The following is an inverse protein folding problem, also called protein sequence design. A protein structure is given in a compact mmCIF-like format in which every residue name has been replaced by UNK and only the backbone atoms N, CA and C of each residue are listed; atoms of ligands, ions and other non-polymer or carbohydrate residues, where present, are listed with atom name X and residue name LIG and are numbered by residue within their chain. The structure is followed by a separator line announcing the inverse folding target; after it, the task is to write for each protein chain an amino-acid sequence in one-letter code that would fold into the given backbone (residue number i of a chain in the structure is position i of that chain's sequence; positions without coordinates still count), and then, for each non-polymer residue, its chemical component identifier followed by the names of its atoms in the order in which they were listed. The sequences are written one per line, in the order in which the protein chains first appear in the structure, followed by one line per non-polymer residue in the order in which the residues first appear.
data_IF_914965491367
#
_entry.id   IF_914965491367
#
_cell.length_a   1.000
_cell.length_b   1.000
_cell.length_c   1.000
_cell.angle_alpha   90.00
_cell.angle_beta   90.00
_cell.angle_gamma   90.00
#
_symmetry.space_group_name_H-M   'P 1'
#
loop_
_entity.id
_entity.type
_entity.pdbx_description
1 polymer ?
#
# COMPACT_ATOMS: atom_id res chain seq x y z
N UNK A 1 -17.23 4.14 -28.18
CA UNK A 1 -17.65 2.86 -26.99
C UNK A 1 -16.68 3.67 -25.77
N UNK A 2 -17.96 4.09 -24.78
CA UNK A 2 -17.26 4.44 -23.17
C UNK A 2 -16.97 3.06 -22.92
N UNK A 3 -15.46 2.63 -22.40
CA UNK A 3 -15.51 1.69 -21.55
C UNK A 3 -15.76 1.53 -20.22
N UNK A 4 -16.34 0.34 -19.78
CA UNK A 4 -16.69 0.20 -18.63
C UNK A 4 -16.13 0.63 -17.53
N UNK A 5 -16.58 1.65 -16.31
CA UNK A 5 -15.83 1.76 -14.84
C UNK A 5 -15.51 0.64 -14.33
N UNK A 6 -14.28 0.52 -14.53
CA UNK A 6 -13.42 -1.23 -13.78
C UNK A 6 -12.73 -0.50 -13.21
N UNK A 7 -12.19 -0.78 -11.87
CA UNK A 7 -11.19 -1.15 -11.23
C UNK A 7 -9.39 -0.70 -11.90
N UNK A 8 -9.37 -2.20 -13.50
CA UNK A 8 -8.38 -1.91 -13.87
C UNK A 8 -8.38 -0.48 -15.09
N UNK A 9 -9.55 -0.38 -15.56
CA UNK A 9 -9.45 0.80 -16.54
C UNK A 9 -9.27 2.35 -15.92
N UNK A 10 -9.81 2.41 -14.18
CA UNK A 10 -8.96 3.38 -13.83
C UNK A 10 -7.79 3.64 -13.81
N UNK A 11 -7.35 2.35 -12.93
CA UNK A 11 -5.58 2.47 -12.82
C UNK A 11 -5.13 2.65 -14.11
N UNK A 12 -4.95 1.82 -15.46
CA UNK A 12 -4.67 2.20 -16.27
C UNK A 12 -4.78 3.23 -17.17
N UNK A 13 -5.92 4.24 -16.96
CA UNK A 13 -5.98 5.88 -16.68
C UNK A 13 -5.00 6.51 -15.89
N UNK A 14 -4.85 6.27 -14.55
CA UNK A 14 -3.68 7.00 -13.95
C UNK A 14 -2.38 6.53 -14.25
N UNK A 15 -2.23 5.42 -14.76
CA UNK A 15 -0.82 5.33 -15.20
C UNK A 15 -0.77 5.76 -16.73
N UNK A 16 -1.64 6.08 -17.47
CA UNK A 16 -1.22 7.26 -18.76
C UNK A 16 -1.24 8.37 -18.53
N UNK A 17 -1.83 9.01 -17.31
CA UNK A 17 -1.22 10.58 -16.69
C UNK A 17 -0.03 10.27 -16.12
N UNK A 18 0.23 9.47 -15.55
CA UNK A 18 1.53 9.38 -14.89
C UNK A 18 2.65 8.91 -15.67
N UNK A 19 2.57 8.62 -17.19
CA UNK A 19 3.87 8.03 -17.79
C UNK A 19 5.16 8.76 -17.93
N UNK A 20 6.02 8.55 -17.46
CA UNK A 20 7.67 9.20 -17.46
C UNK A 20 7.69 9.73 -16.40
N UNK A 21 6.70 9.85 -15.24
CA UNK A 21 6.95 10.15 -13.87
C UNK A 21 8.16 10.13 -13.14
N UNK A 22 8.01 8.37 -12.82
CA UNK A 22 9.42 8.02 -12.28
C UNK A 22 11.24 8.76 -12.58
N UNK A 23 10.80 8.41 -13.93
CA UNK A 23 12.08 9.09 -14.79
C UNK A 23 12.22 10.39 -14.35
N UNK A 24 11.07 11.61 -14.46
CA UNK A 24 11.46 12.61 -14.65
C UNK A 24 11.79 13.24 -13.27
N UNK A 25 11.23 12.50 -12.40
CA UNK A 25 11.40 13.09 -10.63
C UNK A 25 11.90 12.34 -10.05
N UNK A 26 12.58 11.21 -10.44
CA UNK A 26 13.46 10.77 -9.61
C UNK A 26 15.09 10.30 -9.87
N UNK A 27 15.06 9.77 -11.71
CA UNK A 27 16.05 9.97 -12.20
C UNK A 27 16.85 11.31 -12.90
N UNK A 28 16.17 12.24 -12.88
CA UNK A 28 16.88 13.33 -13.08
C UNK A 28 17.03 14.43 -12.21
N UNK A 29 18.48 14.24 -11.55
CA UNK A 29 19.41 15.33 -10.67
C UNK A 29 19.21 16.38 -10.52
N UNK A 30 18.22 17.11 -9.76
CA UNK A 30 18.77 17.80 -9.25
C UNK A 30 19.71 18.35 -8.01
N UNK A 31 20.67 19.30 -7.98
CA UNK A 31 21.72 19.84 -6.91
C UNK A 31 21.78 19.13 -5.64
N UNK A 32 20.09 19.49 -5.33
CA UNK A 32 19.53 18.57 -3.92
C UNK A 32 18.84 17.75 -3.82
N UNK A 33 19.32 16.27 -3.65
CA UNK A 33 18.40 14.79 -3.73
C UNK A 33 17.38 15.42 -2.57
N UNK A 34 16.00 15.03 -3.05
CA UNK A 34 14.72 15.05 -2.38
C UNK A 34 15.06 13.66 -1.59
N UNK A 35 14.32 13.02 -0.18
CA UNK A 35 14.31 12.14 0.08
C UNK A 35 14.26 11.21 -0.80
N UNK A 36 13.15 11.02 -1.84
CA UNK A 36 12.39 9.82 -2.39
C UNK A 36 13.27 10.12 -3.77
N UNK A 37 14.54 10.60 -4.02
CA UNK A 37 15.77 10.68 -4.76
C UNK A 37 16.75 9.82 -4.52
N UNK A 38 16.99 9.83 -3.15
CA UNK A 38 17.78 9.18 -2.33
C UNK A 38 17.68 7.57 -2.24
N UNK A 39 15.99 7.41 -1.64
CA UNK A 39 15.72 6.22 -1.76
C UNK A 39 15.38 5.46 -3.12
N UNK A 40 15.50 6.24 -4.07
CA UNK A 40 15.28 5.57 -5.56
C UNK A 40 16.79 4.72 -5.66
N UNK A 41 17.63 5.74 -5.59
CA UNK A 41 19.14 5.49 -5.71
C UNK A 41 19.74 4.56 -4.59
N UNK A 42 19.52 4.32 -3.05
CA UNK A 42 20.39 3.59 -2.75
C UNK A 42 19.09 2.50 -2.30
N UNK A 43 18.13 2.13 -2.43
CA UNK A 43 16.99 0.89 -2.34
C UNK A 43 16.54 0.67 -3.39
N UNK A 44 16.63 1.24 -4.83
CA UNK A 44 15.11 0.90 -5.64
C UNK A 44 14.17 1.44 -5.32
N UNK A 45 13.96 1.88 -4.34
CA UNK A 45 12.03 2.45 -4.15
C UNK A 45 11.58 3.81 -5.19
N UNK A 46 10.46 3.56 -6.04
CA UNK A 46 9.77 4.05 -6.68
C UNK A 46 9.32 4.68 -5.65
N UNK A 47 8.13 4.54 -4.89
CA UNK A 47 6.94 4.72 -3.56
C UNK A 47 5.86 5.31 -4.58
N UNK A 48 4.91 6.16 -4.03
CA UNK A 48 3.99 6.26 -4.76
C UNK A 48 3.97 6.60 -6.20
N UNK A 49 5.13 7.27 -6.73
CA UNK A 49 5.42 7.77 -8.19
C UNK A 49 5.48 6.36 -8.83
N UNK A 50 5.86 5.42 -8.45
CA UNK A 50 6.24 3.75 -8.91
C UNK A 50 4.59 3.25 -9.33
N UNK A 51 3.94 3.27 -8.07
CA UNK A 51 2.77 2.65 -8.21
C UNK A 51 1.97 3.50 -8.94
N UNK A 52 1.48 4.49 -8.95
CA UNK A 52 0.63 4.94 -9.81
C UNK A 52 1.16 5.00 -11.48
N UNK A 53 2.61 5.69 -11.90
CA UNK A 53 3.45 4.97 -13.08
C UNK A 53 2.87 3.19 -13.47
N UNK A 54 2.55 2.60 -12.87
CA UNK A 54 2.74 1.02 -13.01
C UNK A 54 1.08 0.81 -13.01
N UNK A 55 -0.34 1.66 -12.58
CA UNK A 55 -1.55 1.19 -12.62
C UNK A 55 -1.63 0.90 -10.69
N UNK A 56 -1.19 1.40 -10.28
CA UNK A 56 -1.12 0.25 -8.85
C UNK A 56 -1.18 -1.00 -8.51
N UNK A 57 0.02 -1.63 -8.84
CA UNK A 57 -0.32 -3.31 -9.03
C UNK A 57 0.03 -3.77 -7.86
N UNK A 58 -0.13 -3.06 -6.86
CA UNK A 58 -0.19 -3.79 -5.43
C UNK A 58 -1.81 -3.80 -4.94
N UNK A 59 -2.66 -2.70 -5.57
CA UNK A 59 -4.06 -2.91 -5.23
C UNK A 59 -4.14 -3.85 -5.68
N UNK A 60 -4.20 -3.33 -7.42
CA UNK A 60 -4.91 -4.56 -8.43
C UNK A 60 -5.24 -6.25 -8.01
N UNK A 61 -3.66 -6.62 -7.89
CA UNK A 61 -3.08 -7.87 -7.90
C UNK A 61 -3.28 -8.08 -6.82
N UNK A 62 -3.34 -7.48 -5.40
CA UNK A 62 -2.86 -7.63 -3.87
C UNK A 62 -4.11 -7.37 -3.42
N UNK A 63 -4.04 -6.04 -3.22
CA UNK A 63 -5.02 -5.58 -1.97
C UNK A 63 -6.59 -5.66 -1.85
N UNK A 64 -7.19 -4.92 -3.14
CA UNK A 64 -8.41 -5.49 -3.79
C UNK A 64 -9.03 -6.56 -3.78
N UNK A 65 -8.46 -7.48 -4.19
CA UNK A 65 -8.94 -9.10 -4.22
C UNK A 65 -8.83 -9.38 -2.96
N UNK A 66 -8.12 -9.02 -2.01
CA UNK A 66 -7.96 -9.24 -0.58
C UNK A 66 -9.55 -8.85 0.37
N UNK A 67 -9.34 -7.72 0.39
CA UNK A 67 -10.52 -7.14 0.67
C UNK A 67 -11.78 -7.59 0.21
N UNK A 68 -11.90 -7.65 -0.76
CA UNK A 68 -13.32 -8.05 -1.46
C UNK A 68 -13.29 -9.87 -0.89
N UNK A 69 -12.63 -10.31 -0.93
CA UNK A 69 -12.63 -11.56 -0.12
C UNK A 69 -12.98 -12.21 1.29
N UNK A 70 -12.62 -10.74 1.85
CA UNK A 70 -13.34 -11.02 3.42
C UNK A 70 -14.36 -10.25 3.66
N UNK A 71 -14.83 -9.33 2.76
CA UNK A 71 -15.91 -9.20 2.96
C UNK A 71 -16.82 -10.26 2.50
N UNK A 72 -16.51 -10.96 1.32
CA UNK A 72 -17.60 -11.92 1.01
C UNK A 72 -17.88 -13.20 1.99
N UNK A 73 -16.79 -12.91 2.68
CA UNK A 73 -16.57 -14.21 3.62
C UNK A 73 -17.55 -13.53 4.81
N UNK A 74 -18.35 -12.40 5.10
CA UNK A 74 -19.32 -11.49 5.83
C UNK A 74 -17.94 -11.18 7.04
N UNK A 75 -17.21 -10.56 6.35
CA UNK A 75 -15.96 -10.04 7.80
C UNK A 75 -16.21 -9.01 8.29
N UNK A 76 -16.43 -8.33 8.76
CA UNK A 76 -16.34 -6.60 9.24
C UNK A 76 -15.63 -5.83 7.99
N UNK A 77 -16.43 -4.88 7.67
CA UNK A 77 -15.85 -3.97 6.87
C UNK A 77 -14.02 -3.21 7.02
N UNK A 78 -14.35 -2.73 8.53
CA UNK A 78 -13.03 -1.78 9.41
C UNK A 78 -12.08 -3.06 9.42
N UNK A 79 -12.68 -4.04 10.12
CA UNK A 79 -11.57 -5.56 10.21
C UNK A 79 -10.91 -5.58 8.95
N UNK A 80 -11.62 -6.15 8.05
CA UNK A 80 -10.85 -6.52 6.38
C UNK A 80 -10.38 -5.06 6.21
N UNK A 81 -10.63 -3.66 6.40
CA UNK A 81 -9.68 -2.91 6.03
C UNK A 81 -8.30 -2.70 6.86
N UNK A 82 -8.39 -3.17 8.17
CA UNK A 82 -6.96 -3.40 9.18
C UNK A 82 -6.55 -4.45 8.37
N UNK A 83 -7.14 -5.80 8.19
CA UNK A 83 -6.35 -6.94 7.42
C UNK A 83 -5.34 -6.46 6.23
N UNK A 84 -6.33 -5.74 5.19
CA UNK A 84 -5.76 -5.76 4.08
C UNK A 84 -4.27 -4.64 4.47
N UNK A 85 -4.45 -3.60 5.20
CA UNK A 85 -3.02 -2.80 5.78
C UNK A 85 -2.27 -3.37 5.49
N UNK A 86 -2.42 -5.03 6.72
CA UNK A 86 -1.31 -5.87 7.13
C UNK A 86 -0.89 -6.18 5.94
N UNK A 87 -1.55 -7.04 5.01
CA UNK A 87 -1.12 -7.19 3.30
C UNK A 87 -0.52 -6.18 3.04
N UNK A 88 -1.07 -4.59 3.05
CA UNK A 88 -0.29 -4.01 2.07
C UNK A 88 1.13 -3.71 3.02
N UNK A 89 1.21 -3.52 4.13
CA UNK A 89 2.35 -3.30 4.89
C UNK A 89 3.57 -4.19 4.25
N UNK A 90 3.11 -5.55 4.28
CA UNK A 90 4.11 -7.16 4.36
C UNK A 90 4.57 -7.17 2.60
N UNK A 91 4.03 -6.20 1.93
CA UNK A 91 4.30 -6.05 0.50
C UNK A 91 4.80 -4.99 -0.04
N UNK A 92 4.87 -3.68 0.51
CA UNK A 92 5.05 -2.61 -0.31
C UNK A 92 6.15 -2.03 0.39
N UNK A 93 7.16 -1.04 -0.69
CA UNK A 93 8.80 -0.91 -0.26
C UNK A 93 7.95 0.56 -0.25
N UNK A 94 7.43 0.75 0.89
CA UNK A 94 6.86 1.85 1.63
C UNK A 94 8.28 3.04 2.27
N UNK A 95 7.66 3.93 1.21
CA UNK A 95 9.25 5.46 1.24
C UNK A 95 9.30 5.58 2.35
N UNK A 96 8.08 5.98 2.89
CA UNK A 96 7.86 6.70 4.24
C UNK A 96 8.20 5.79 5.66
N UNK A 97 8.25 4.19 5.42
CA UNK A 97 8.83 3.62 6.33
C UNK A 97 10.22 3.81 6.05
N UNK A 98 11.13 3.49 4.60
CA UNK A 98 12.23 3.79 4.25
C UNK A 98 13.18 4.92 4.76
N UNK A 99 12.32 5.80 4.68
CA UNK A 99 12.94 7.10 4.30
C UNK A 99 13.47 7.18 6.34
N UNK A 100 12.87 6.73 7.66
CA UNK A 100 12.80 7.01 8.78
C UNK A 100 13.76 5.74 9.44
N UNK A 101 13.42 4.27 8.86
CA UNK A 101 13.72 3.73 9.62
C UNK A 101 15.00 2.81 8.66
N UNK A 102 15.22 3.39 7.02
CA UNK A 102 16.03 2.71 6.24
C UNK A 102 15.56 1.44 5.59
N UNK A 103 16.31 0.28 5.26
CA UNK A 103 16.20 -0.89 4.36
C UNK A 103 16.00 -1.77 5.66
N UNK A 104 16.23 -1.68 6.86
CA UNK A 104 16.15 -2.53 8.21
C UNK A 104 14.82 -1.77 8.98
N UNK A 105 14.23 -0.92 9.07
CA UNK A 105 13.03 -0.68 9.44
C UNK A 105 11.97 -1.05 8.70
N UNK A 106 12.27 -0.87 6.98
CA UNK A 106 11.18 -1.38 5.96
C UNK A 106 11.33 -2.75 6.26
N UNK A 107 12.30 -3.98 6.06
CA UNK A 107 12.28 -5.43 6.48
C UNK A 107 11.48 -6.03 7.94
N UNK A 108 11.89 -4.73 8.67
CA UNK A 108 11.37 -5.49 10.17
C UNK A 108 9.73 -4.95 9.94
N UNK A 109 9.41 -4.22 9.86
CA UNK A 109 7.50 -4.02 9.43
C UNK A 109 7.31 -4.89 8.80
N UNK A 110 7.80 -5.40 7.34
CA UNK A 110 7.33 -6.02 6.29
C UNK A 110 7.10 -7.69 6.41
N UNK A 111 8.59 -7.64 7.39
CA UNK A 111 7.83 -8.67 8.26
C UNK A 111 7.59 -9.41 9.54
N UNK A 112 6.74 -8.25 10.46
CA UNK A 112 6.33 -8.41 11.38
C UNK A 112 4.70 -8.20 10.54
N UNK A 113 4.21 -7.43 10.01
CA UNK A 113 3.02 -7.25 9.04
C UNK A 113 2.45 -9.29 8.46
N UNK A 114 3.92 -9.30 7.64
CA UNK A 114 3.30 -10.67 7.60
C UNK A 114 2.76 -11.91 8.65
N UNK A 115 3.77 -11.51 9.70
CA UNK A 115 3.87 -12.70 10.84
C UNK A 115 2.34 -12.78 11.54
N UNK A 116 1.91 -11.24 11.52
CA UNK A 116 0.60 -11.09 11.87
C UNK A 116 -0.62 -11.90 10.98
N UNK A 117 -0.53 -11.75 9.48
CA UNK A 117 -1.15 -12.44 8.94
C UNK A 117 -1.46 -14.08 8.53
N UNK A 118 -0.13 -14.47 8.87
CA UNK A 118 0.11 -15.91 9.10
C UNK A 118 -0.69 -16.52 10.45
N UNK A 119 -0.65 -15.50 11.63
CA UNK A 119 -1.29 -16.23 12.64
C UNK A 119 -2.40 -16.00 12.84
N UNK A 120 -3.10 -15.80 11.70
CA UNK A 120 -4.74 -15.42 10.84
C UNK A 120 -4.99 -14.44 10.56
N UNK A 121 -4.47 -12.94 10.89
CA UNK A 121 -4.99 -11.83 10.16
C UNK A 121 -5.84 -11.25 11.76
N UNK A 122 -6.34 -10.17 10.84
CA UNK A 122 -7.67 -9.15 11.83
C UNK A 122 -9.31 -9.87 11.19
N UNK A 123 -9.62 -10.76 12.18
CA UNK A 123 -10.78 -11.29 11.91
C UNK A 123 -12.06 -10.76 12.54
N UNK A 124 -11.63 -10.37 14.05
CA UNK A 124 -12.69 -10.46 15.08
C UNK A 124 -12.24 -8.94 16.20
N UNK A 125 -13.02 -8.29 17.11
CA UNK A 125 -12.24 -7.10 17.78
C UNK A 125 -11.43 -7.37 18.70
N UNK A 126 -11.43 -8.70 19.24
CA UNK A 126 -10.27 -9.55 20.09
C UNK A 126 -8.48 -9.27 19.13
N UNK A 127 -8.87 -9.32 18.00
CA UNK A 127 -7.39 -9.76 17.13
C UNK A 127 -6.73 -8.26 17.20
N UNK A 128 -7.48 -7.39 17.58
CA UNK A 128 -6.95 -5.78 17.73
C UNK A 128 -6.30 -5.43 18.79
N UNK A 129 -5.53 -6.44 19.65
CA UNK A 129 -5.07 -6.54 20.57
C UNK A 129 -3.60 -6.66 19.74
N UNK A 130 -3.21 -7.27 19.08
CA UNK A 130 -2.51 -7.80 18.14
C UNK A 130 -1.93 -6.84 17.35
N UNK A 131 -2.79 -6.29 16.60
CA UNK A 131 -2.14 -4.86 15.78
C UNK A 131 -1.80 -3.69 16.42
N UNK A 132 -2.80 -3.52 17.94
CA UNK A 132 -1.96 -2.63 18.72
C UNK A 132 -0.78 -2.74 19.45
N UNK A 133 -0.26 -3.64 19.41
CA UNK A 133 1.00 -4.12 19.61
C UNK A 133 2.01 -3.88 19.18
N UNK A 134 1.81 -4.09 17.48
CA UNK A 134 2.66 -3.92 16.46
C UNK A 134 2.41 -2.49 16.17
N UNK A 135 1.34 -1.45 16.48
CA UNK A 135 1.24 -0.22 15.78
C UNK A 135 2.51 0.61 17.22
N UNK A 136 2.36 -0.14 18.68
CA UNK A 136 3.16 0.80 19.27
C UNK A 136 4.33 0.21 19.21
N UNK A 137 4.97 -0.67 18.37
CA UNK A 137 6.57 -1.35 17.62
C UNK A 137 6.72 -0.62 17.06
N UNK A 138 5.79 0.10 15.92
CA UNK A 138 6.14 0.73 14.94
C UNK A 138 6.00 2.19 15.47
N UNK A 139 5.52 2.52 16.41
CA UNK A 139 5.57 4.25 17.27
C UNK A 139 6.80 4.39 17.79
N UNK A 140 7.39 3.07 18.57
CA UNK A 140 8.72 3.12 19.15
C UNK A 140 10.18 3.16 18.41
N UNK A 141 9.84 2.17 17.07
CA UNK A 141 11.06 2.70 15.92
C UNK A 141 10.85 3.54 15.46
N UNK A 142 9.80 4.18 15.11
CA UNK A 142 9.17 5.79 14.25
C UNK A 142 9.04 5.69 12.76
N UNK A 143 8.60 4.17 12.72
CA UNK A 143 8.27 3.62 11.34
C UNK A 143 6.58 3.80 11.27
N UNK A 144 6.53 4.90 10.47
CA UNK A 144 5.11 5.29 9.89
C UNK A 144 4.73 5.17 8.34
N UNK A 145 3.86 3.97 8.33
CA UNK A 145 3.48 2.96 6.72
C UNK A 145 2.26 3.97 6.34
N UNK A 146 2.75 5.21 5.69
CA UNK A 146 2.03 6.03 4.99
C UNK A 146 1.91 5.77 3.85
N UNK A 147 3.04 4.99 2.93
CA UNK A 147 2.78 5.07 1.54
C UNK A 147 1.82 3.76 1.61
N UNK A 148 1.28 2.84 2.67
CA UNK A 148 0.89 1.28 2.34
C UNK A 148 -0.61 2.06 3.00
N UNK A 149 -0.78 2.84 3.50
CA UNK A 149 -2.31 3.46 3.60
C UNK A 149 -2.81 4.24 2.74
N UNK A 150 -1.90 5.06 1.62
CA UNK A 150 -1.98 5.70 0.63
C UNK A 150 -2.95 4.39 -0.63
N UNK A 151 -2.14 3.25 -0.23
CA UNK A 151 -2.70 1.79 -1.18
C UNK A 151 -3.91 1.42 -0.83
N UNK A 152 -4.29 1.42 0.88
CA UNK A 152 -5.51 1.13 1.28
C UNK A 152 -6.62 1.98 1.11
N UNK A 153 -6.22 3.67 0.95
CA UNK A 153 -7.19 4.24 0.42
C UNK A 153 -7.82 4.25 -0.82
N UNK A 154 -6.86 4.04 -1.70
CA UNK A 154 -7.20 3.68 -3.47
C UNK A 154 -7.88 2.45 -3.25
N UNK A 155 -7.17 1.81 -2.38
CA UNK A 155 -8.13 0.31 -1.99
C UNK A 155 -9.50 0.21 -2.41
N UNK A 156 -9.73 0.89 -0.83
CA UNK A 156 -11.17 1.13 -0.46
C UNK A 156 -12.25 1.54 -1.74
N UNK A 157 -11.79 2.59 -1.97
CA UNK A 157 -12.10 3.95 -3.05
C UNK A 157 -12.59 3.03 -4.29
N UNK A 158 -11.68 2.18 -5.11
CA UNK A 158 -11.82 1.14 -5.89
C UNK A 158 -13.26 -0.16 -5.81
N UNK A 159 -12.79 -0.58 -4.44
CA UNK A 159 -13.61 -1.62 -3.96
C UNK A 159 -15.68 -0.51 -4.13
N UNK A 160 -15.86 0.24 -3.92
CA UNK A 160 -16.72 1.14 -3.46
C UNK A 160 -17.60 1.65 -4.74
N UNK A 161 -16.41 2.10 -5.69
CA UNK A 161 -16.79 2.26 -7.11
C UNK A 161 -17.45 0.90 -8.10
N UNK A 162 -16.79 -0.16 -7.36
CA UNK A 162 -17.29 -1.44 -8.11
C UNK A 162 -18.78 -1.72 -8.07
N UNK A 163 -19.29 -1.57 -6.84
CA UNK A 163 -20.63 -1.57 -6.36
C UNK A 163 -21.89 -0.53 -6.61
N UNK A 164 -21.43 0.24 -7.33
CA UNK A 164 -22.10 1.44 -8.12
C UNK A 164 -22.31 0.76 -9.72
N UNK A 165 -23.67 -0.12 -9.68
CA UNK A 165 -23.90 -0.54 -10.65
C UNK A 165 -24.54 0.91 -12.11
N UNK A 166 -23.69 1.25 -12.87
CA UNK A 166 -24.00 1.95 -13.82
C UNK A 166 -24.88 1.33 -14.80
#
# INVERSE_FOLDING_TARGET
LRQPIAAETLCATAADFCRGLTTRELRQNNLQLTAGQRLYQQLGLTGARGEAEAGYPLVIRHALPHYRALLAQGRDPELALLDTLLLLMSLNGDTNVASRGGADGLRWLQQQAAVLLQQGGIRTPDDLVYLHRFDQQCIERNLSPGGSADLLIVTWFLAQISQVNH
#
